data_IF_019574444246
#
_entry.id   IF_019574444246
#
_cell.length_a   1.000
_cell.length_b   1.000
_cell.length_c   1.000
_cell.angle_alpha   90.00
_cell.angle_beta   90.00
_cell.angle_gamma   90.00
#
_symmetry.space_group_name_H-M   'P 1'
#
loop_
_entity.id
_entity.type
_entity.pdbx_description
1 polymer ?
#
# COMPACT_ATOMS: atom_id res chain seq x y z
N UNK A 1 2.56 14.12 7.61
CA UNK A 1 2.68 13.87 5.75
C UNK A 1 1.65 13.70 5.18
N UNK A 2 1.04 14.24 4.43
CA UNK A 2 -0.25 13.28 3.48
C UNK A 2 0.05 12.63 2.56
N UNK A 3 -0.45 11.57 2.55
CA UNK A 3 0.33 10.29 1.67
C UNK A 3 -0.45 10.01 0.37
N UNK A 4 -2.13 9.96 1.00
CA UNK A 4 -3.33 10.24 0.10
C UNK A 4 -4.46 10.74 0.51
N UNK A 5 -4.19 11.86 -0.92
CA UNK A 5 -4.97 12.94 -0.66
C UNK A 5 -6.38 12.72 -1.51
N UNK A 6 -7.80 12.70 -0.66
CA UNK A 6 -8.69 13.18 -1.85
C UNK A 6 -9.30 14.39 -1.19
N UNK A 7 -9.70 14.54 -3.12
CA UNK A 7 -10.33 15.85 -3.06
C UNK A 7 -11.64 15.37 -3.85
N UNK A 8 -12.89 16.90 -3.29
CA UNK A 8 -14.39 16.24 -4.11
C UNK A 8 -14.41 15.77 -5.87
N UNK A 9 -13.33 15.75 -6.45
CA UNK A 9 -13.01 15.26 -7.96
C UNK A 9 -12.03 14.53 -8.40
N UNK A 10 -10.93 14.55 -7.27
CA UNK A 10 -9.79 13.38 -7.41
C UNK A 10 -8.98 12.65 -6.11
N UNK A 11 -8.38 11.24 -6.49
CA UNK A 11 -7.58 11.52 -5.68
C UNK A 11 -6.12 11.04 -6.18
N UNK A 12 -5.40 11.31 -5.22
CA UNK A 12 -3.88 11.67 -5.40
C UNK A 12 -3.40 10.54 -4.21
N UNK A 13 -2.22 10.37 -5.11
CA UNK A 13 -0.77 9.35 -3.96
C UNK A 13 0.29 9.91 -4.20
N UNK A 14 0.83 10.48 -3.02
CA UNK A 14 2.24 11.12 -3.40
C UNK A 14 3.28 10.18 -2.92
N UNK A 15 4.50 10.06 -4.22
CA UNK A 15 5.67 9.33 -4.45
C UNK A 15 6.34 10.01 -3.56
N UNK A 16 7.11 9.24 -2.50
CA UNK A 16 7.23 10.11 -1.10
C UNK A 16 9.13 9.22 -1.71
N UNK A 17 10.00 10.45 -1.97
CA UNK A 17 11.74 10.06 -1.84
C UNK A 17 12.28 10.69 -0.06
N UNK A 18 12.59 9.26 0.18
CA UNK A 18 13.38 9.62 1.78
C UNK A 18 14.92 9.61 1.64
N UNK A 19 15.46 10.64 2.18
CA UNK A 19 17.08 10.37 1.84
C UNK A 19 17.50 11.11 2.93
N UNK A 20 19.14 10.52 3.79
CA UNK A 20 19.61 10.75 4.64
C UNK A 20 20.63 11.29 4.67
N UNK A 21 21.21 12.24 5.15
CA UNK A 21 22.80 13.01 5.02
C UNK A 21 23.89 11.60 5.23
N UNK A 22 24.86 11.83 4.67
CA UNK A 22 25.81 10.70 4.80
C UNK A 22 25.87 9.38 3.78
N UNK A 23 24.78 9.39 3.54
CA UNK A 23 24.57 7.82 3.08
C UNK A 23 23.94 8.45 1.18
N UNK A 24 24.61 8.18 -0.26
CA UNK A 24 23.54 8.24 -1.20
C UNK A 24 23.02 7.55 -1.81
N UNK A 25 22.15 6.53 -0.98
CA UNK A 25 20.97 5.58 -1.03
C UNK A 25 19.57 6.60 -0.76
N UNK A 26 18.78 6.06 -1.66
CA UNK A 26 17.55 6.65 -1.73
C UNK A 26 16.47 5.80 -1.57
N UNK A 27 15.76 5.81 -0.72
CA UNK A 27 14.11 5.47 -0.53
C UNK A 27 12.97 5.89 -1.01
N UNK A 28 12.45 5.32 -2.21
CA UNK A 28 11.84 5.75 -3.21
C UNK A 28 10.12 5.21 -2.75
N UNK A 29 8.99 5.44 -1.86
CA UNK A 29 7.96 5.28 -1.24
C UNK A 29 7.24 5.17 -2.43
N UNK A 30 5.78 4.09 -2.79
CA UNK A 30 5.31 4.53 -3.25
C UNK A 30 3.80 4.43 -3.34
N UNK A 31 3.09 4.81 -2.26
CA UNK A 31 1.97 4.61 -1.86
C UNK A 31 0.42 3.97 -3.12
N UNK A 32 0.66 2.20 -2.53
CA UNK A 32 -0.42 2.07 -3.79
C UNK A 32 -1.75 1.95 -3.32
N UNK A 33 -2.61 2.22 -4.23
CA UNK A 33 -4.47 1.29 -4.17
C UNK A 33 -4.42 0.44 -5.20
N UNK A 34 -4.82 -0.26 -4.41
CA UNK A 34 -4.97 -1.71 -5.17
C UNK A 34 -5.94 -1.33 -6.36
N UNK A 35 -7.12 -0.70 -6.26
CA UNK A 35 -7.90 0.07 -7.53
C UNK A 35 -7.53 1.20 -8.04
N UNK A 36 -7.13 1.71 -8.98
CA UNK A 36 -7.05 2.70 -10.07
C UNK A 36 -7.07 3.42 -11.25
N UNK A 37 -6.65 4.20 -11.44
CA UNK A 37 -6.43 4.53 -12.93
C UNK A 37 -5.90 3.97 -13.92
N UNK A 38 -6.02 3.31 -14.72
CA UNK A 38 -4.51 2.89 -15.64
C UNK A 38 -3.26 4.05 -15.90
N UNK A 39 -3.59 5.28 -15.89
CA UNK A 39 -2.55 6.37 -16.11
C UNK A 39 -1.60 5.89 -14.58
N UNK A 40 -2.34 6.10 -13.66
CA UNK A 40 -2.07 5.97 -12.20
C UNK A 40 -0.73 4.88 -12.19
N UNK A 41 -1.25 3.42 -13.18
CA UNK A 41 -0.06 2.35 -12.50
C UNK A 41 0.91 2.43 -13.45
N UNK A 42 0.52 2.89 -14.74
CA UNK A 42 1.48 3.58 -15.92
C UNK A 42 2.71 4.34 -15.26
N UNK A 43 2.33 5.76 -14.63
CA UNK A 43 3.30 6.59 -14.31
C UNK A 43 3.75 6.14 -13.15
N UNK A 44 3.57 4.68 -12.05
CA UNK A 44 3.94 3.95 -11.23
C UNK A 44 5.12 3.37 -12.15
N UNK A 45 4.69 2.34 -13.02
CA UNK A 45 5.65 1.32 -13.89
C UNK A 45 6.76 2.59 -14.32
N UNK A 46 6.74 3.87 -14.94
CA UNK A 46 7.72 4.69 -15.18
C UNK A 46 8.73 4.90 -14.33
N UNK A 47 8.26 5.31 -12.80
CA UNK A 47 9.21 5.78 -12.00
C UNK A 47 9.92 4.37 -12.09
N UNK A 48 9.16 3.63 -11.25
CA UNK A 48 9.65 2.37 -10.82
C UNK A 48 11.15 1.64 -11.86
N UNK A 49 11.35 1.94 -13.06
CA UNK A 49 12.22 1.72 -14.31
C UNK A 49 13.53 2.66 -13.62
N UNK A 50 13.35 3.67 -12.93
CA UNK A 50 14.01 4.66 -12.73
C UNK A 50 14.93 3.77 -11.45
N UNK A 51 14.38 3.23 -10.93
CA UNK A 51 14.76 2.27 -9.68
C UNK A 51 15.74 0.59 -9.39
N UNK A 52 16.52 0.93 -9.11
CA UNK A 52 17.61 -0.45 -9.09
C UNK A 52 17.35 -1.99 -8.19
N UNK A 53 16.64 -1.63 -7.06
CA UNK A 53 15.78 -2.14 -6.32
C UNK A 53 14.36 -2.38 -6.37
N UNK A 54 13.40 -3.27 -5.68
CA UNK A 54 11.47 -2.79 -5.57
C UNK A 54 11.43 -3.89 -4.47
N UNK A 55 11.26 -3.60 -3.34
CA UNK A 55 10.71 -3.55 -2.59
C UNK A 55 8.94 -4.28 -2.37
N UNK A 56 8.56 -4.61 -2.44
CA UNK A 56 7.08 -5.06 -3.22
C UNK A 56 6.31 -5.41 -2.23
N UNK A 57 5.18 -5.31 -1.70
CA UNK A 57 4.11 -6.05 -0.85
C UNK A 57 3.20 -7.60 -1.97
N UNK A 58 2.88 -8.59 -1.41
CA UNK A 58 2.40 -9.52 -1.93
C UNK A 58 2.88 -10.86 -0.99
N UNK A 59 1.10 -10.68 -0.63
CA UNK A 59 1.36 -11.77 0.45
C UNK A 59 1.14 -13.53 -0.54
N UNK A 60 2.64 -14.09 -0.20
CA UNK A 60 2.47 -15.35 -0.70
C UNK A 60 1.64 -16.84 -0.67
N UNK A 61 1.01 -17.26 -1.49
CA UNK A 61 0.74 -18.53 -1.30
C UNK A 61 -1.05 -18.39 -1.77
N UNK A 62 -1.63 -19.71 -1.75
CA UNK A 62 -3.10 -19.58 -1.58
C UNK A 62 -3.64 -19.78 -0.46
N UNK A 63 -5.11 -19.21 -0.31
CA UNK A 63 -5.53 -19.32 1.14
C UNK A 63 -6.80 -18.63 0.39
N UNK A 64 -8.16 -19.75 0.90
CA UNK A 64 -9.52 -19.28 0.43
C UNK A 64 -9.90 -18.15 1.36
N UNK A 65 -9.31 -18.05 2.68
CA UNK A 65 -9.51 -16.85 3.41
C UNK A 65 -9.51 -15.52 2.94
N UNK A 66 -7.83 -15.83 2.85
CA UNK A 66 -7.50 -14.04 1.39
C UNK A 66 -8.19 -13.91 0.66
N UNK A 67 -8.28 -15.00 0.18
CA UNK A 67 -8.81 -14.62 -1.44
C UNK A 67 -10.60 -14.18 -1.42
N UNK A 68 -11.45 -14.86 0.26
CA UNK A 68 -12.44 -13.88 -0.02
C UNK A 68 -12.60 -12.95 0.79
N UNK A 69 -11.41 -12.17 2.02
CA UNK A 69 -11.20 -10.55 2.54
C UNK A 69 -10.38 -9.58 0.84
N UNK A 70 -9.99 -10.53 0.08
CA UNK A 70 -9.57 -9.97 -1.49
C UNK A 70 -10.59 -9.46 -2.25
N UNK A 71 -11.71 -10.45 -1.99
CA UNK A 71 -12.47 -10.46 -3.30
C UNK A 71 -13.38 -9.29 -3.04
N UNK A 72 -13.24 -8.07 -2.12
CA UNK A 72 -13.68 -6.73 -2.45
C UNK A 72 -13.03 -5.82 -3.32
N UNK A 73 -12.17 -6.22 -3.99
CA UNK A 73 -11.05 -5.92 -4.60
C UNK A 73 -11.18 -6.36 -5.95
N UNK A 74 -11.98 -7.28 -6.55
CA UNK A 74 -11.78 -7.88 -7.32
C UNK A 74 -13.01 -7.85 -8.09
N UNK A 75 -14.23 -7.05 -7.07
CA UNK A 75 -15.78 -6.26 -8.06
C UNK A 75 -15.35 -5.32 -8.17
N UNK A 76 -14.99 -4.55 -7.60
CA UNK A 76 -14.62 -2.73 -8.21
C UNK A 76 -14.45 -2.75 -9.64
N UNK A 77 -13.16 -3.01 -10.27
CA UNK A 77 -13.27 -2.90 -11.46
C UNK A 77 -13.58 -3.73 -12.50
N UNK A 78 -14.47 -4.89 -12.18
CA UNK A 78 -15.54 -5.53 -13.47
C UNK A 78 -15.89 -5.04 -14.26
N UNK A 79 -16.86 -3.45 -14.14
CA UNK A 79 -17.23 -2.53 -15.51
C UNK A 79 -16.17 -2.03 -15.65
N UNK A 80 -15.76 -2.59 -17.05
CA UNK A 80 -14.58 -1.46 -17.93
C UNK A 80 -15.26 -0.18 -18.41
N UNK A 81 -16.74 -0.01 -17.89
CA UNK A 81 -17.03 1.56 -18.02
C UNK A 81 -16.60 2.94 -17.09
N UNK A 82 -15.75 1.82 -16.10
CA UNK A 82 -15.64 3.08 -15.10
C UNK A 82 -13.78 3.57 -14.86
N UNK A 83 -13.12 3.00 -16.27
CA UNK A 83 -11.99 3.70 -15.83
C UNK A 83 -11.45 3.19 -14.87
N UNK A 84 -11.44 2.44 -14.35
CA UNK A 84 -10.58 1.69 -13.02
C UNK A 84 -10.15 0.17 -13.60
N UNK A 85 -8.83 -0.34 -12.90
CA UNK A 85 -8.26 -1.23 -12.96
C UNK A 85 -7.72 -2.10 -11.72
N UNK A 86 -7.64 -3.44 -11.32
CA UNK A 86 -7.10 -3.46 -10.43
C UNK A 86 -5.61 -3.57 -10.37
N UNK A 87 -4.49 -3.47 -9.07
CA UNK A 87 -3.17 -3.84 -9.01
C UNK A 87 -2.80 -5.11 -9.34
N UNK A 88 -1.75 -5.00 -10.66
CA UNK A 88 -1.47 -6.05 -11.17
C UNK A 88 0.15 -6.20 -10.75
N UNK A 89 0.86 -7.62 -10.77
CA UNK A 89 2.33 -7.05 -10.67
C UNK A 89 2.75 -6.84 -12.01
N UNK A 90 2.30 -7.84 -12.81
CA UNK A 90 2.44 -7.88 -14.80
C UNK A 90 2.05 -6.62 -14.95
N UNK A 91 1.69 -5.43 -14.45
CA UNK A 91 1.37 -4.09 -14.75
C UNK A 91 2.39 -3.06 -14.32
N UNK A 92 3.05 -3.70 -13.29
CA UNK A 92 4.18 -2.61 -12.49
C UNK A 92 5.32 -3.48 -12.96
N UNK A 93 6.09 -4.34 -12.88
CA UNK A 93 7.05 -4.95 -13.04
C UNK A 93 7.58 -4.48 -14.70
N UNK A 94 8.80 -4.69 -14.89
CA UNK A 94 9.34 -4.99 -16.16
C UNK A 94 10.65 -6.50 -15.77
N UNK A 95 10.69 -7.08 -16.66
CA UNK A 95 11.47 -8.82 -16.58
C UNK A 95 12.89 -8.28 -15.75
N UNK A 96 13.29 -7.38 -16.03
CA UNK A 96 14.82 -7.00 -15.39
C UNK A 96 15.08 -6.33 -14.11
N UNK A 97 14.36 -5.83 -13.50
CA UNK A 97 14.09 -5.40 -11.91
C UNK A 97 14.11 -6.45 -10.91
N UNK A 98 15.46 -6.43 -9.80
CA UNK A 98 15.12 -7.20 -8.86
C UNK A 98 14.34 -6.95 -7.88
N UNK A 99 13.24 -8.01 -7.86
CA UNK A 99 12.34 -7.55 -7.00
C UNK A 99 12.20 -8.77 -5.33
N UNK A 100 12.42 -7.99 -4.42
CA UNK A 100 12.60 -8.57 -2.86
C UNK A 100 11.25 -8.58 -2.60
N UNK A 101 10.33 -9.47 -1.53
CA UNK A 101 8.81 -9.62 -1.18
C UNK A 101 9.47 -10.00 0.36
N UNK A 102 9.57 -8.86 1.08
CA UNK A 102 8.97 -9.34 2.18
C UNK A 102 8.11 -9.84 3.17
N UNK A 103 7.03 -10.02 2.48
CA UNK A 103 5.65 -9.78 2.98
C UNK A 103 5.49 -11.60 3.83
N UNK A 104 4.39 -11.32 4.45
CA UNK A 104 3.86 -12.89 5.30
C UNK A 104 3.22 -13.72 4.03
N UNK A 105 3.27 -14.97 4.37
CA UNK A 105 2.72 -16.12 3.85
C UNK A 105 0.87 -16.30 3.65
N UNK A 106 -0.08 -16.81 3.25
CA UNK A 106 -1.25 -16.64 3.14
C UNK A 106 -1.74 -17.33 4.39
N UNK A 107 -0.88 -18.48 4.89
CA UNK A 107 -0.71 -18.74 6.70
C UNK A 107 -1.05 -18.10 7.47
N UNK A 108 0.18 -17.61 7.42
CA UNK A 108 0.70 -16.14 8.90
C UNK A 108 -0.18 -15.51 8.59
N UNK A 109 -0.83 -14.55 7.73
CA UNK A 109 -1.73 -13.73 7.38
C UNK A 109 -3.36 -14.07 7.84
N UNK A 110 -3.62 -15.18 7.51
CA UNK A 110 -4.73 -16.08 8.20
C UNK A 110 -5.00 -16.38 9.78
N UNK A 111 -3.68 -16.61 10.27
CA UNK A 111 -3.12 -17.14 11.56
C UNK A 111 -3.78 -15.92 12.52
N UNK A 112 -2.97 -14.55 12.01
CA UNK A 112 -2.97 -13.39 12.31
C UNK A 112 -4.42 -13.02 12.73
N UNK A 113 -5.43 -12.80 11.59
CA UNK A 113 -6.91 -12.67 11.56
C UNK A 113 -7.36 -13.69 12.21
N UNK A 114 -7.10 -14.93 12.37
CA UNK A 114 -8.21 -15.97 13.50
C UNK A 114 -7.68 -15.45 14.69
N UNK A 115 -6.49 -15.12 15.24
CA UNK A 115 -5.84 -14.50 16.57
C UNK A 115 -7.12 -13.64 17.08
N UNK A 116 -7.81 -12.88 15.94
CA UNK A 116 -8.67 -11.90 16.34
C UNK A 116 -10.54 -12.98 17.18
N UNK A 117 -11.04 -12.14 17.64
CA UNK A 117 -12.35 -12.55 17.87
C UNK A 117 -12.68 -13.47 16.92
N UNK A 118 -13.50 -14.56 17.04
CA UNK A 118 -14.02 -15.74 16.25
C UNK A 118 -15.42 -15.17 15.60
N UNK A 119 -15.95 -13.94 16.24
CA UNK A 119 -17.18 -13.24 15.62
C UNK A 119 -16.68 -12.07 14.63
N UNK A 120 -15.43 -11.45 15.23
CA UNK A 120 -14.71 -10.65 14.07
C UNK A 120 -14.33 -11.07 13.04
N UNK A 121 -13.80 -12.25 12.84
CA UNK A 121 -13.47 -13.02 11.82
C UNK A 121 -14.46 -13.31 11.08
N UNK A 122 -15.51 -13.77 11.69
CA UNK A 122 -16.74 -14.25 10.78
C UNK A 122 -17.25 -12.78 9.99
N UNK A 123 -17.19 -12.04 11.20
CA UNK A 123 -18.44 -10.56 10.09
C UNK A 123 -17.21 -10.72 8.92
N UNK A 124 -15.50 -10.29 9.62
CA UNK A 124 -15.11 -9.73 8.09
C UNK A 124 -15.12 -10.57 7.05
N UNK A 125 -14.79 -11.75 6.87
CA UNK A 125 -15.49 -12.92 6.08
C UNK A 125 -16.56 -12.46 5.24
N UNK A 126 -17.79 -12.17 6.09
CA UNK A 126 -19.22 -11.42 5.72
C UNK A 126 -18.82 -10.03 4.88
N UNK A 127 -18.07 -9.16 5.44
CA UNK A 127 -18.21 -7.54 5.04
C UNK A 127 -17.18 -7.48 3.58
N UNK A 128 -16.68 -8.60 3.46
CA UNK A 128 -16.07 -8.25 2.32
C UNK A 128 -16.29 -8.42 1.18
N UNK A 129 -17.62 -9.73 0.52
CA UNK A 129 -17.96 -10.00 -0.46
C UNK A 129 -19.81 -8.86 -0.60
N UNK A 130 -19.65 -8.52 0.93
CA UNK A 130 -20.61 -7.33 1.34
C UNK A 130 -20.21 -5.71 0.46
N UNK A 131 -18.91 -6.09 0.86
CA UNK A 131 -18.30 -4.46 0.54
C UNK A 131 -17.57 -4.52 -1.02
N UNK A 132 -17.48 -5.72 -1.81
CA UNK A 132 -17.47 -6.06 -3.04
C UNK A 132 -18.50 -5.50 -3.79
N UNK A 133 -19.89 -6.09 -3.31
CA UNK A 133 -21.30 -5.59 -4.30
C UNK A 133 -21.62 -4.21 -3.84
N UNK A 134 -21.09 -3.34 -2.86
CA UNK A 134 -21.52 -2.08 -2.66
C UNK A 134 -20.77 -1.23 -3.58
N UNK A 135 -19.09 -1.69 -3.71
CA UNK A 135 -18.12 -1.26 -5.04
C UNK A 135 -19.07 -1.42 -6.25
N UNK A 136 -19.18 -2.36 -7.09
CA UNK A 136 -19.93 -2.45 -8.18
C UNK A 136 -21.06 -1.81 -8.40
N UNK A 137 -21.88 -1.70 -7.61
CA UNK A 137 -23.08 -0.68 -7.32
C UNK A 137 -22.57 0.54 -7.24
N UNK A 138 -21.72 0.91 -6.74
CA UNK A 138 -21.29 2.87 -6.25
C UNK A 138 -20.53 3.51 -7.43
N UNK A 139 -19.65 2.16 -8.18
CA UNK A 139 -19.16 2.82 -8.98
C UNK A 139 -17.87 3.61 -8.32
N UNK A 140 -16.91 4.44 -9.05
CA UNK A 140 -15.88 5.58 -8.53
C UNK A 140 -15.77 6.00 -7.80
N UNK A 141 -17.02 6.36 -7.48
CA UNK A 141 -17.31 7.42 -6.02
C UNK A 141 -17.50 6.68 -5.01
N UNK A 142 -17.20 5.12 -4.77
CA UNK A 142 -16.86 4.78 -3.62
C UNK A 142 -15.36 5.27 -3.36
N UNK A 143 -14.61 5.46 -3.95
CA UNK A 143 -13.22 5.60 -3.83
C UNK A 143 -12.90 7.12 -3.91
N UNK A 144 -13.97 7.83 -3.43
CA UNK A 144 -13.93 9.62 -3.07
C UNK A 144 -14.35 9.57 -2.13
N UNK A 145 -14.42 9.15 -1.20
CA UNK A 145 -14.47 9.18 -0.04
C UNK A 145 -13.86 9.40 1.35
N UNK A 146 -13.66 10.51 1.77
CA UNK A 146 -12.98 10.99 3.08
C UNK A 146 -12.12 9.89 4.00
N UNK A 147 -12.74 8.82 3.82
CA UNK A 147 -12.27 7.61 4.83
C UNK A 147 -11.20 7.03 3.75
N UNK A 148 -10.30 6.81 2.62
CA UNK A 148 -9.28 6.82 1.52
C UNK A 148 -8.26 7.82 1.81
N UNK A 149 -8.20 8.94 2.72
CA UNK A 149 -7.43 10.09 3.10
C UNK A 149 -6.51 8.99 3.90
N UNK A 150 -4.92 8.73 3.82
CA UNK A 150 -4.05 8.40 4.81
C UNK A 150 -3.19 9.30 4.86
N UNK A 151 -2.99 9.80 5.75
CA UNK A 151 -2.19 10.68 6.48
C UNK A 151 -0.99 10.18 7.63
N UNK A 152 0.08 10.99 7.93
CA UNK A 152 1.46 10.22 8.70
C UNK A 152 1.08 10.03 10.50
N UNK A 153 0.24 11.20 10.70
CA UNK A 153 -0.96 11.37 11.91
C UNK A 153 -2.44 11.83 11.21
N UNK A 154 -2.97 10.95 12.44
CA UNK A 154 -4.68 10.96 12.21
C UNK A 154 -4.78 12.60 11.99
N UNK A 155 -5.54 13.39 11.37
CA UNK A 155 -6.25 14.48 11.85
C UNK A 155 -7.78 14.66 11.66
N UNK A 156 -8.62 13.28 11.56
CA UNK A 156 -9.62 13.03 12.27
C UNK A 156 -9.53 12.56 13.29
N UNK A 157 -11.26 12.23 14.03
CA UNK A 157 -11.26 11.49 15.27
C UNK A 157 -11.54 9.85 14.61
N UNK A 158 -12.22 9.79 13.52
CA UNK A 158 -12.52 8.86 13.13
C UNK A 158 -11.09 7.81 12.26
N UNK A 159 -9.69 8.53 12.08
CA UNK A 159 -8.72 8.34 11.37
C UNK A 159 -7.73 7.91 13.36
N UNK A 160 -8.27 8.59 13.74
CA UNK A 160 -6.99 8.22 15.57
C UNK A 160 -8.13 6.96 15.84
N UNK A 161 -9.19 6.90 15.42
CA UNK A 161 -10.02 5.18 15.83
C UNK A 161 -9.51 4.24 14.79
N UNK A 162 -9.55 4.32 13.81
CA UNK A 162 -8.99 3.31 13.16
C UNK A 162 -7.44 2.98 13.31
N UNK A 163 -6.79 3.70 13.65
CA UNK A 163 -5.28 3.89 14.38
C UNK A 163 -5.14 2.65 15.45
N UNK A 164 -6.15 3.00 16.19
CA UNK A 164 -5.75 1.72 17.01
C UNK A 164 -6.76 0.47 17.17
N UNK A 165 -7.18 0.39 15.72
CA UNK A 165 -8.29 -0.74 15.49
C UNK A 165 -7.61 -1.96 15.43
N UNK A 166 -7.76 -2.99 16.41
CA UNK A 166 -7.17 -4.72 16.43
C UNK A 166 -6.99 -4.97 14.85
N UNK A 167 -8.00 -5.41 14.47
CA UNK A 167 -8.35 -5.32 13.19
C UNK A 167 -7.08 -5.29 12.08
N UNK A 168 -7.01 -3.70 12.31
CA UNK A 168 -5.89 -2.89 11.60
C UNK A 168 -4.19 -3.61 11.70
N UNK A 169 -3.95 -3.37 13.20
CA UNK A 169 -2.87 -3.72 13.77
C UNK A 169 -2.92 -5.72 12.99
N UNK A 170 -3.64 -6.78 13.23
CA UNK A 170 -3.98 -7.92 12.96
C UNK A 170 -3.41 -7.85 11.42
N UNK A 171 -3.73 -7.06 10.03
CA UNK A 171 -3.61 -6.68 9.10
C UNK A 171 -1.98 -6.39 8.81
N UNK A 172 -1.86 -5.45 9.55
CA UNK A 172 -0.63 -4.15 9.36
C UNK A 172 0.74 -4.66 9.99
N UNK A 173 0.70 -4.74 11.33
CA UNK A 173 1.92 -4.66 12.36
C UNK A 173 2.99 -5.78 12.13
N UNK A 174 2.51 -7.14 11.66
CA UNK A 174 3.35 -7.94 11.74
C UNK A 174 3.90 -7.90 10.11
N UNK A 175 3.68 -7.72 8.70
CA UNK A 175 3.89 -6.94 7.93
C UNK A 175 4.94 -5.94 7.78
N UNK A 176 4.16 -4.86 8.40
CA UNK A 176 5.14 -3.83 8.87
C UNK A 176 6.21 -3.77 9.10
N UNK A 177 6.53 -4.81 10.07
CA UNK A 177 7.55 -5.35 11.21
C UNK A 177 8.94 -5.94 10.34
N UNK A 178 8.13 -7.07 9.10
CA UNK A 178 8.94 -7.59 7.83
C UNK A 178 9.73 -6.86 7.02
N UNK A 179 8.90 -5.73 6.52
CA UNK A 179 8.94 -4.82 5.58
C UNK A 179 10.30 -3.71 6.23
N UNK A 180 9.95 -3.81 7.43
CA UNK A 180 11.33 -2.68 8.22
C UNK A 180 12.56 -3.49 8.17
N UNK A 181 12.66 -4.51 8.56
CA UNK A 181 13.78 -5.61 8.85
C UNK A 181 14.30 -5.82 7.51
N UNK A 182 13.30 -5.85 6.29
CA UNK A 182 13.84 -6.15 4.98
C UNK A 182 14.61 -4.55 4.78
N UNK A 183 14.07 -3.61 5.11
CA UNK A 183 14.72 -2.26 4.60
C UNK A 183 15.75 -1.92 5.29
N UNK A 184 16.11 -2.25 6.71
CA UNK A 184 17.07 -2.53 7.49
C UNK A 184 18.31 -3.14 7.00
N UNK A 185 18.10 -4.34 6.58
CA UNK A 185 19.08 -5.21 5.52
C UNK A 185 19.99 -4.43 4.19
N UNK A 186 19.13 -4.00 3.76
CA UNK A 186 19.42 -3.14 2.81
C UNK A 186 19.82 -2.11 2.86
N UNK A 187 19.83 -1.40 3.79
CA UNK A 187 20.52 -0.41 4.02
C UNK A 187 22.01 -0.28 4.75
N UNK A 188 22.09 -1.68 5.80
CA UNK A 188 22.94 -2.15 6.07
C UNK A 188 24.07 -2.81 4.52
N UNK A 189 23.25 -3.40 3.63
CA UNK A 189 24.17 -3.97 2.45
C UNK A 189 24.80 -3.16 1.65
N UNK A 190 24.01 -1.80 1.33
CA UNK A 190 23.67 -0.67 0.11
C UNK A 190 24.11 0.58 0.51
N UNK A 191 24.35 0.85 2.25
CA UNK A 191 23.85 2.20 2.76
C UNK A 191 25.41 3.32 2.13
N UNK A 192 26.22 2.29 1.03
CA UNK A 192 26.71 2.98 0.28
C UNK A 192 26.91 3.29 -1.19
N UNK A 193 25.98 2.48 -1.44
CA UNK A 193 25.99 2.88 -3.14
C UNK A 193 24.62 3.60 -3.70
N UNK A 194 25.18 4.28 -4.82
CA UNK A 194 24.16 5.51 -5.07
C UNK A 194 22.86 4.97 -5.75
N UNK A 195 22.11 4.15 -5.21
CA UNK A 195 21.10 3.53 -5.62
C UNK A 195 19.76 3.37 -5.20
N UNK A 196 18.64 3.31 -5.81
CA UNK A 196 17.17 4.24 -5.61
C UNK A 196 16.36 2.38 -5.40
N UNK A 197 15.74 2.94 -4.00
CA UNK A 197 14.98 1.84 -3.53
C UNK A 197 13.58 1.75 -3.82
N UNK A 198 12.71 1.32 -4.75
CA UNK A 198 11.63 1.35 -4.35
C UNK A 198 10.72 0.81 -3.43
N UNK A 199 9.40 1.30 -3.12
CA UNK A 199 9.03 0.90 -1.36
C UNK A 199 7.45 0.58 -2.28
N UNK A 200 7.30 -0.44 -2.76
CA UNK A 200 5.32 -0.55 -3.37
C UNK A 200 4.67 -1.45 -2.63
N UNK A 201 3.95 -0.79 -1.61
CA UNK A 201 2.95 -1.04 -0.76
C UNK A 201 1.79 -0.45 -0.31
N UNK A 202 1.06 -0.87 -0.18
CA UNK A 202 -0.49 -0.45 -0.06
C UNK A 202 -0.13 0.68 1.25
N UNK A 203 -1.10 1.85 0.81
CA UNK A 203 -1.20 3.18 1.43
C UNK A 203 -1.09 3.08 3.19
N UNK A 204 -1.90 2.46 3.34
CA UNK A 204 -2.20 2.19 4.97
C UNK A 204 -0.73 1.73 5.79
N UNK A 205 0.14 1.38 4.99
CA UNK A 205 1.86 0.83 5.64
C UNK A 205 2.74 1.85 5.69
N UNK A 206 2.68 2.54 4.48
CA UNK A 206 3.31 4.08 4.30
C UNK A 206 3.49 4.91 5.86
N UNK A 207 2.86 4.78 6.66
CA UNK A 207 3.09 5.47 8.19
C UNK A 207 4.19 4.74 8.54
N UNK A 208 3.73 3.56 9.09
CA UNK A 208 4.96 2.49 9.45
C UNK A 208 5.80 2.62 8.54
N UNK A 209 6.47 2.52 7.49
CA UNK A 209 7.88 2.87 6.74
C UNK A 209 8.50 3.77 6.91
N UNK A 210 7.74 5.23 6.85
CA UNK A 210 7.95 6.48 6.96
C UNK A 210 8.28 6.58 8.36
N UNK A 211 8.29 6.10 9.51
CA UNK A 211 8.34 6.16 11.09
C UNK A 211 9.27 5.34 10.90
N UNK A 212 9.65 4.67 10.58
CA UNK A 212 11.02 3.16 10.81
C UNK A 212 12.09 3.90 10.25
N UNK A 213 12.02 4.59 9.18
CA UNK A 213 13.03 4.86 8.26
C UNK A 213 13.83 6.06 9.14
N UNK A 214 12.85 6.87 9.82
CA UNK A 214 13.37 8.30 10.11
C UNK A 214 13.75 7.54 12.25
N UNK A 215 13.10 7.38 12.50
CA UNK A 215 13.65 6.48 13.58
C UNK A 215 14.35 5.21 13.61
N UNK A 216 14.71 5.07 12.94
CA UNK A 216 15.93 3.75 12.91
C UNK A 216 17.02 4.15 12.55
N UNK A 217 16.84 4.91 11.16
CA UNK A 217 18.13 5.19 10.45
C UNK A 217 18.03 6.50 9.70
N UNK A 218 17.60 7.43 10.36
CA UNK A 218 17.64 8.86 10.13
C UNK A 218 17.03 9.41 8.45
N UNK A 219 16.54 8.57 8.17
CA UNK A 219 15.95 8.87 6.63
C UNK A 219 15.24 10.16 7.14
N UNK A 220 14.80 11.03 6.04
CA UNK A 220 13.62 11.67 6.15
C UNK A 220 13.13 12.43 4.54
N UNK A 221 11.85 12.42 4.68
CA UNK A 221 11.05 12.73 3.67
C UNK A 221 11.77 14.00 2.91
N UNK A 222 12.19 13.90 1.99
CA UNK A 222 13.22 15.09 0.98
C UNK A 222 11.96 15.79 -0.38
N UNK A 223 11.22 15.02 -1.11
CA UNK A 223 10.60 14.82 -2.04
C UNK A 223 9.63 14.39 -2.04
N UNK A 224 8.15 14.79 -2.80
CA UNK A 224 7.27 14.46 -2.88
C UNK A 224 6.53 14.34 -4.28
N UNK A 225 6.32 13.82 -5.02
CA UNK A 225 5.66 13.89 -6.24
C UNK A 225 3.64 13.28 -6.38
N UNK A 226 3.25 13.96 -6.17
CA UNK A 226 1.33 13.51 -6.66
C UNK A 226 1.03 12.76 -7.94
N UNK A 227 1.04 11.70 -7.60
CA UNK A 227 0.58 10.72 -8.77
C UNK A 227 -1.12 10.87 -8.74
N UNK A 228 -1.63 11.00 -9.91
CA UNK A 228 -3.51 10.99 -9.59
C UNK A 228 -3.89 9.82 -9.74
N UNK A 229 -4.82 9.19 -9.19
CA UNK A 229 -5.15 7.41 -8.54
C UNK A 229 -6.57 7.71 -9.85
N UNK A 230 -7.47 8.85 -9.27
CA UNK A 230 -8.43 8.50 -10.36
C UNK A 230 -8.88 9.98 -10.11
N UNK A 231 -9.25 10.53 -11.31
CA UNK A 231 -10.81 11.44 -11.31
C UNK A 231 -11.84 11.02 -11.36
N UNK A 232 -13.14 12.13 -10.71
CA UNK A 232 -13.69 12.31 -10.67
C UNK A 232 -14.98 12.16 -12.35
N UNK A 233 -15.48 11.12 -13.18
CA UNK A 233 -15.78 11.30 -14.97
C UNK A 233 -17.23 12.32 -14.45
#
# INVERSE_FOLDING_TARGET
MQIIEVTGYAVRSAVITMRRAGTPLEFVIFPMLHVASPTFYSQVRLRLRECDLIVMEGIRGKSVGISTLTLAYRFAPRRRRNGLQEQRDELLLSETAQVINPDVTAAEAIGDLKALSRWTYLLLLVAAPVMGLVFALRGPRAFLDEDLVVEDLPSTLQAEMMADNPVIHALTDRRDKRLLDALGEIHAEHGDEPIRVAIVYGAGHVPAITSGLMDRYGYRPREAEWLTVLVQA
#
